data_IF_239428423436
#
_entry.id   IF_239428423436
#
_cell.length_a   1.000
_cell.length_b   1.000
_cell.length_c   1.000
_cell.angle_alpha   90.00
_cell.angle_beta   90.00
_cell.angle_gamma   90.00
#
_symmetry.space_group_name_H-M   'P 1'
#
loop_
_entity.id
_entity.type
_entity.pdbx_description
1 polymer ?
#
# COMPACT_ATOMS: atom_id res chain seq x y z
N UNK A 1 -12.95 3.71 0.79
CA UNK A 1 -11.42 4.90 0.92
C UNK A 1 -10.62 4.38 0.10
N UNK A 2 -9.74 5.25 -0.76
CA UNK A 2 -8.20 4.40 -1.32
C UNK A 2 -7.44 3.97 -0.53
N UNK A 3 -7.32 4.47 0.76
CA UNK A 3 -5.98 3.88 1.98
C UNK A 3 -6.57 2.45 2.41
N UNK A 4 -7.92 2.34 2.51
CA UNK A 4 -8.25 1.07 3.11
C UNK A 4 -7.85 -0.03 2.11
N UNK A 5 -8.11 0.52 0.84
CA UNK A 5 -7.88 -0.70 -0.50
C UNK A 5 -6.02 -1.13 -0.81
N UNK A 6 -4.91 0.32 -0.15
CA UNK A 6 -3.76 0.18 -0.29
C UNK A 6 -3.16 -0.78 0.99
N UNK A 7 -3.80 -0.62 2.24
CA UNK A 7 -3.45 -1.34 3.48
C UNK A 7 -3.74 -2.76 3.09
N UNK A 8 -5.22 -2.85 2.80
CA UNK A 8 -5.62 -4.53 2.20
C UNK A 8 -4.76 -5.36 1.11
N UNK A 9 -4.09 -4.49 0.28
CA UNK A 9 -3.34 -5.16 -0.52
C UNK A 9 -1.90 -5.01 -0.44
N UNK A 10 -1.08 -4.19 0.14
CA UNK A 10 0.09 -4.04 -0.19
C UNK A 10 0.67 -4.31 2.09
N UNK A 11 -0.41 -4.07 2.30
CA UNK A 11 0.14 -4.17 4.45
C UNK A 11 -0.02 -2.96 4.89
N UNK A 12 0.17 -3.39 6.22
CA UNK A 12 -0.26 -2.04 7.38
C UNK A 12 0.86 -0.93 6.97
N UNK A 13 0.36 0.30 7.55
CA UNK A 13 0.99 1.44 7.35
C UNK A 13 2.32 1.40 8.75
N UNK A 14 3.71 1.64 8.42
CA UNK A 14 4.66 1.44 9.65
C UNK A 14 4.17 2.77 10.51
N UNK A 15 4.20 2.46 11.77
CA UNK A 15 3.93 3.15 12.76
C UNK A 15 4.57 4.51 12.36
N UNK A 16 6.21 4.19 12.69
CA UNK A 16 6.95 5.58 12.62
C UNK A 16 6.56 6.39 11.53
N UNK A 17 5.67 6.04 10.22
CA UNK A 17 5.18 6.73 9.44
C UNK A 17 3.84 7.70 9.95
N UNK A 18 3.11 6.80 10.68
CA UNK A 18 1.69 7.05 11.18
C UNK A 18 2.70 8.36 12.34
N UNK A 19 3.37 7.98 12.81
CA UNK A 19 4.35 9.21 14.33
C UNK A 19 4.43 10.37 13.52
N UNK A 20 5.47 10.77 12.16
CA UNK A 20 5.93 11.53 11.55
C UNK A 20 4.71 12.10 10.93
N UNK A 21 3.20 11.80 10.71
CA UNK A 21 2.79 12.35 10.11
C UNK A 21 2.12 13.48 10.50
N UNK A 22 1.92 14.92 10.29
CA UNK A 22 1.03 15.81 10.05
C UNK A 22 -0.95 15.58 10.09
N UNK A 23 -1.19 14.42 9.49
CA UNK A 23 -2.29 14.53 8.60
C UNK A 23 -2.91 12.70 9.47
N UNK A 24 -2.30 12.29 10.47
CA UNK A 24 -2.87 10.73 10.99
C UNK A 24 -3.77 10.55 11.65
N UNK A 25 -4.13 12.15 12.25
CA UNK A 25 -5.43 11.86 12.69
C UNK A 25 -6.41 12.18 11.79
N UNK A 26 -6.46 12.63 10.96
CA UNK A 26 -7.87 12.33 9.59
C UNK A 26 -8.12 11.25 9.63
N UNK A 27 -7.33 10.29 9.79
CA UNK A 27 -7.61 8.80 9.04
C UNK A 27 -7.35 7.68 10.13
N UNK A 28 -6.66 8.23 11.02
CA UNK A 28 -6.76 6.55 11.93
C UNK A 28 -6.37 7.42 13.36
N UNK A 29 -7.03 6.08 14.06
CA UNK A 29 -7.70 7.07 16.02
C UNK A 29 -6.27 6.55 16.64
N UNK A 30 -6.46 6.78 17.66
CA UNK A 30 -4.66 6.96 18.68
C UNK A 30 -3.99 4.93 19.01
N UNK A 31 -5.49 4.83 18.52
CA UNK A 31 -5.08 2.83 18.14
C UNK A 31 -4.12 2.42 16.94
N UNK A 32 -4.26 3.77 15.98
CA UNK A 32 -4.35 3.01 14.81
C UNK A 32 -4.97 2.59 14.03
N UNK A 33 -6.35 2.27 14.29
CA UNK A 33 -7.44 1.88 13.45
C UNK A 33 -7.73 2.81 12.47
N UNK A 34 -7.76 2.03 11.39
CA UNK A 34 -8.74 3.28 9.85
C UNK A 34 -10.09 3.44 10.43
N UNK A 35 -10.44 5.06 10.14
CA UNK A 35 -12.00 5.70 9.69
C UNK A 35 -11.70 6.39 9.00
N UNK A 36 -13.15 6.75 8.93
CA UNK A 36 -13.60 7.81 8.39
C UNK A 36 -14.59 8.33 8.78
N UNK A 37 -14.85 9.75 8.82
CA UNK A 37 -15.92 10.22 9.15
C UNK A 37 -17.38 10.99 8.08
N UNK A 38 -18.35 10.53 8.34
CA UNK A 38 -19.64 10.09 7.29
C UNK A 38 -19.95 11.75 7.10
N UNK A 39 -19.91 12.58 6.16
CA UNK A 39 -20.59 13.57 5.81
C UNK A 39 -22.16 13.90 5.95
N UNK A 40 -22.75 12.73 6.25
CA UNK A 40 -24.18 12.95 6.16
C UNK A 40 -24.96 12.84 7.36
N UNK A 41 -24.17 12.08 7.63
CA UNK A 41 -25.00 11.41 9.52
C UNK A 41 -23.45 12.06 10.63
N UNK A 42 -22.44 12.72 9.99
CA UNK A 42 -21.33 13.30 10.99
C UNK A 42 -20.61 11.83 12.03
N UNK A 43 -21.14 10.74 11.89
CA UNK A 43 -20.43 9.72 12.27
C UNK A 43 -19.32 9.31 11.98
N UNK A 44 -18.65 8.48 12.80
CA UNK A 44 -17.35 7.78 12.97
C UNK A 44 -17.73 6.43 12.44
N UNK A 45 -16.85 6.03 11.16
CA UNK A 45 -17.14 4.97 10.70
C UNK A 45 -15.80 4.05 10.77
N UNK A 46 -15.29 2.66 11.21
CA UNK A 46 -14.03 2.05 11.15
C UNK A 46 -14.21 1.31 9.47
N UNK A 47 -13.25 1.47 9.07
CA UNK A 47 -12.62 1.02 7.76
C UNK A 47 -11.68 -0.65 8.40
N UNK A 48 -12.29 -1.56 7.99
CA UNK A 48 -11.64 -2.87 7.91
C UNK A 48 -11.20 -3.30 6.83
N UNK A 49 -9.55 -2.74 6.55
CA UNK A 49 -9.01 -3.52 4.83
C UNK A 49 -9.24 -5.08 4.67
N UNK A 50 -10.05 -5.22 3.71
CA UNK A 50 -9.80 -6.53 3.26
C UNK A 50 -8.61 -7.27 2.54
N UNK A 51 -8.38 -8.18 3.59
CA UNK A 51 -6.73 -8.75 3.12
C UNK A 51 -7.20 -9.22 1.91
N UNK A 52 -5.88 -9.35 1.29
CA UNK A 52 -5.77 -9.47 -0.45
C UNK A 52 -4.06 -9.35 -0.60
N UNK A 53 -3.72 -9.40 -2.12
CA UNK A 53 -2.38 -9.45 -2.00
C UNK A 53 -2.42 -8.18 -3.96
N UNK A 54 -1.14 -7.81 -3.88
CA UNK A 54 -0.91 -7.83 -5.48
C UNK A 54 -1.26 -8.76 -6.34
N UNK A 55 -0.47 -9.91 -5.63
CA UNK A 55 -0.85 -11.66 -6.80
C UNK A 55 -2.42 -11.83 -6.98
N UNK A 56 -3.35 -11.46 -5.78
CA UNK A 56 -4.89 -11.68 -6.05
C UNK A 56 -5.41 -10.93 -6.96
N UNK A 57 -4.99 -9.63 -7.34
CA UNK A 57 -5.41 -8.54 -8.17
C UNK A 57 -4.61 -9.10 -9.65
N UNK A 58 -3.46 -9.43 -9.87
CA UNK A 58 -2.85 -9.84 -10.82
C UNK A 58 -2.28 -11.16 -11.39
N UNK A 59 -3.44 -11.77 -10.88
CA UNK A 59 -3.76 -13.33 -11.62
C UNK A 59 -2.92 -13.46 -13.14
N UNK A 60 -3.18 -13.03 -13.87
CA UNK A 60 -2.45 -13.22 -15.22
C UNK A 60 -0.98 -12.53 -15.43
N UNK A 61 -0.89 -11.99 -14.00
CA UNK A 61 0.81 -11.94 -14.72
C UNK A 61 1.33 -12.35 -14.18
N UNK A 62 3.09 -12.53 -14.82
CA UNK A 62 3.85 -13.60 -14.21
C UNK A 62 4.47 -12.87 -12.49
N UNK A 63 5.36 -14.18 -12.11
CA UNK A 63 5.50 -14.04 -10.61
C UNK A 63 7.13 -12.60 -10.96
N UNK A 64 7.83 -12.65 -12.05
CA UNK A 64 8.16 -11.78 -11.48
C UNK A 64 8.25 -10.13 -12.16
N UNK A 65 7.03 -10.28 -12.64
CA UNK A 65 6.31 -8.45 -12.66
C UNK A 65 5.57 -8.41 -11.43
N UNK A 66 4.95 -9.35 -10.99
CA UNK A 66 4.17 -8.58 -9.31
C UNK A 66 5.73 -8.60 -8.37
N UNK A 67 6.75 -9.82 -8.28
CA UNK A 67 7.79 -8.96 -7.48
C UNK A 67 8.27 -7.73 -7.90
N UNK A 68 8.26 -7.93 -9.48
CA UNK A 68 8.80 -5.90 -9.63
C UNK A 68 7.87 -5.01 -9.19
N UNK A 69 6.51 -4.97 -9.27
CA UNK A 69 5.61 -4.16 -8.70
C UNK A 69 5.74 -3.82 -6.87
N UNK A 70 5.79 -5.33 -6.42
CA UNK A 70 6.17 -5.27 -5.11
C UNK A 70 7.31 -4.51 -4.22
N UNK A 71 8.43 -4.40 -5.64
CA UNK A 71 9.36 -3.88 -5.36
C UNK A 71 9.42 -1.90 -5.54
N UNK A 72 8.30 -1.40 -6.35
CA UNK A 72 7.91 -0.18 -6.94
C UNK A 72 6.63 -0.09 -5.89
N UNK A 73 6.16 -0.69 -4.92
CA UNK A 73 4.90 -0.03 -3.87
C UNK A 73 4.99 -0.55 -2.50
N UNK A 74 6.49 -0.32 -2.78
CA UNK A 74 6.87 -0.34 -0.92
C UNK A 74 6.17 0.40 -0.27
N UNK A 75 5.35 0.47 0.74
CA UNK A 75 4.94 1.63 1.45
C UNK A 75 5.50 2.37 2.18
N UNK A 76 6.92 2.13 2.87
CA UNK A 76 7.63 2.74 3.44
C UNK A 76 8.67 3.50 2.33
N UNK A 77 8.70 5.22 2.10
CA UNK A 77 9.17 5.62 1.36
C UNK A 77 10.90 5.10 1.50
N UNK A 78 11.32 4.77 2.29
CA UNK A 78 12.81 4.65 2.40
C UNK A 78 12.89 3.12 2.09
N UNK A 79 12.42 2.34 1.83
CA UNK A 79 12.68 1.05 1.30
C UNK A 79 11.89 1.57 -0.61
N UNK A 80 11.78 2.06 -0.88
CA UNK A 80 11.33 2.16 -2.37
C UNK A 80 12.49 2.87 -2.96
N UNK A 81 12.44 2.05 -4.44
CA UNK A 81 13.60 2.42 -4.83
C UNK A 81 13.53 3.30 -5.90
N UNK A 82 14.41 4.09 -6.82
CA UNK A 82 14.71 5.10 -7.39
C UNK A 82 14.34 4.83 -8.88
N UNK A 83 13.91 5.45 -9.38
CA UNK A 83 13.79 4.93 -10.96
C UNK A 83 15.09 4.42 -11.50
N UNK A 84 16.63 4.80 -11.11
CA UNK A 84 17.81 4.17 -11.57
C UNK A 84 17.71 2.64 -11.23
N UNK A 85 17.36 2.81 -10.02
CA UNK A 85 17.65 1.17 -9.35
C UNK A 85 16.92 0.14 -9.78
N UNK A 86 15.51 0.33 -10.03
CA UNK A 86 14.41 -0.23 -10.67
C UNK A 86 14.39 -0.69 -12.05
N UNK A 87 15.43 0.00 -12.78
CA UNK A 87 15.69 -0.52 -14.42
C UNK A 87 16.80 -1.38 -14.36
N UNK A 88 17.42 -1.66 -12.93
CA UNK A 88 18.15 -2.85 -13.03
C UNK A 88 17.58 -4.04 -12.19
N UNK A 89 16.14 -3.75 -12.13
CA UNK A 89 15.36 -5.08 -11.93
C UNK A 89 15.27 -6.10 -12.95
N UNK A 90 15.35 -7.65 -12.21
CA UNK A 90 15.34 -8.79 -13.06
C UNK A 90 14.02 -9.03 -14.51
N UNK A 91 12.68 -8.56 -13.79
CA UNK A 91 12.04 -8.32 -14.77
C UNK A 91 12.00 -7.42 -15.98
N UNK A 92 12.68 -6.49 -15.71
CA UNK A 92 12.81 -5.45 -17.09
C UNK A 92 14.33 -6.15 -17.95
N UNK A 93 15.39 -6.86 -17.45
CA UNK A 93 16.34 -7.83 -17.88
C UNK A 93 15.93 -8.72 -18.79
N UNK A 94 14.93 -9.12 -18.37
CA UNK A 94 14.21 -10.83 -18.87
C UNK A 94 13.96 -10.12 -20.18
N UNK A 95 14.21 -11.45 -20.84
CA UNK A 95 13.61 -11.77 -22.45
C UNK A 95 13.13 -12.82 -22.28
N UNK A 96 11.61 -12.42 -22.28
CA UNK A 96 10.54 -13.52 -22.88
C UNK A 96 10.87 -14.39 -24.37
N UNK A 97 10.91 -15.52 -24.17
CA UNK A 97 11.74 -15.89 -25.40
C UNK A 97 9.88 -16.59 -26.37
#
# INVERSE_FOLDING_TARGET
MILARVIGILGPIDEEMLALSHETSKYFTENCDLYHRNKETDQVEYLIPERSSLSHHLQDCDAKFIDFLSYLLQINPRGRPTAREALEHEWISFSYK
#
